data_IF_918139547915
#
_entry.id   IF_918139547915
#
_cell.length_a   1.000
_cell.length_b   1.000
_cell.length_c   1.000
_cell.angle_alpha   90.00
_cell.angle_beta   90.00
_cell.angle_gamma   90.00
#
_symmetry.space_group_name_H-M   'P 1'
#
loop_
_entity.id
_entity.type
_entity.pdbx_description
1 polymer ?
#
# COMPACT_ATOMS: atom_id res chain seq x y z
N UNK A 1 -10.61 32.50 40.13
CA UNK A 1 -11.16 32.50 39.17
C UNK A 1 -12.18 30.93 39.14
N UNK A 2 -13.69 30.73 39.14
CA UNK A 2 -14.24 30.11 39.38
C UNK A 2 -14.75 28.99 38.46
N UNK A 3 -14.40 28.14 38.81
CA UNK A 3 -14.32 26.41 38.32
C UNK A 3 -15.73 26.45 37.26
N UNK A 4 -16.90 27.20 37.60
CA UNK A 4 -18.08 26.95 36.81
C UNK A 4 -18.07 27.65 36.02
N UNK A 5 -17.15 28.82 35.48
CA UNK A 5 -16.98 29.62 34.15
C UNK A 5 -16.31 28.73 33.28
N UNK A 6 -15.01 28.08 33.69
CA UNK A 6 -14.23 27.09 32.71
C UNK A 6 -14.92 25.70 32.47
N UNK A 7 -16.16 25.26 32.95
CA UNK A 7 -17.13 24.17 33.20
C UNK A 7 -18.20 24.77 32.02
N UNK A 8 -18.43 25.74 31.83
CA UNK A 8 -19.28 26.50 30.93
C UNK A 8 -18.85 26.70 29.37
N UNK A 9 -17.69 27.30 29.68
CA UNK A 9 -16.97 27.36 28.60
C UNK A 9 -16.63 26.07 27.88
N UNK A 10 -16.10 25.20 28.25
CA UNK A 10 -15.85 23.67 28.01
C UNK A 10 -17.24 22.82 27.18
N UNK A 11 -18.35 23.16 27.99
CA UNK A 11 -19.37 23.05 27.56
C UNK A 11 -19.70 23.66 26.39
N UNK A 12 -19.72 24.84 26.33
CA UNK A 12 -20.18 25.79 24.65
C UNK A 12 -18.89 25.51 23.78
N UNK A 13 -17.99 25.06 23.66
CA UNK A 13 -17.31 24.11 23.03
C UNK A 13 -17.64 22.54 22.12
N UNK A 14 -18.20 22.26 22.91
CA UNK A 14 -19.00 20.55 22.72
C UNK A 14 -19.88 20.74 21.79
N UNK A 15 -20.58 21.50 21.60
CA UNK A 15 -21.88 21.84 20.62
C UNK A 15 -21.60 22.72 19.47
N UNK A 16 -20.51 23.06 19.06
CA UNK A 16 -20.19 24.11 17.85
C UNK A 16 -20.10 22.79 16.78
N UNK A 17 -20.85 23.25 15.32
CA UNK A 17 -20.85 22.07 14.43
C UNK A 17 -19.12 22.58 13.62
N UNK A 18 -18.22 21.49 13.67
CA UNK A 18 -16.95 21.01 13.10
C UNK A 18 -17.55 21.07 11.42
N UNK A 19 -17.14 22.35 10.75
CA UNK A 19 -17.44 22.11 9.26
C UNK A 19 -16.23 21.68 8.66
N UNK A 20 -15.97 20.29 8.35
CA UNK A 20 -14.48 20.08 7.65
C UNK A 20 -15.16 20.21 6.70
N UNK A 21 -14.52 21.20 5.27
CA UNK A 21 -14.44 21.38 4.07
C UNK A 21 -13.04 20.93 3.34
N UNK A 22 -13.38 20.07 2.79
CA UNK A 22 -12.04 19.32 1.78
C UNK A 22 -12.81 19.81 0.16
N UNK A 23 -11.69 19.88 -0.67
CA UNK A 23 -11.81 20.61 -2.05
C UNK A 23 -10.46 20.21 -2.80
N UNK A 24 -11.30 19.52 -3.47
CA UNK A 24 -10.37 18.81 -4.92
C UNK A 24 -10.74 19.65 -6.22
N UNK A 25 -9.32 20.07 -6.55
CA UNK A 25 -9.09 20.93 -7.70
C UNK A 25 -8.62 20.22 -8.87
N UNK A 26 -9.59 19.48 -10.05
CA UNK A 26 -9.06 19.01 -11.49
C UNK A 26 -8.81 20.13 -12.47
N UNK A 27 -8.12 20.09 -13.44
CA UNK A 27 -7.85 21.45 -14.23
C UNK A 27 -7.77 20.58 -15.86
N UNK A 28 -8.22 20.74 -16.64
CA UNK A 28 -7.95 19.80 -17.93
C UNK A 28 -8.83 20.80 -19.24
N UNK A 29 -7.77 20.59 -20.12
CA UNK A 29 -8.12 21.91 -21.98
C UNK A 29 -6.69 21.40 -22.68
N UNK A 30 -7.21 20.79 -23.72
CA UNK A 30 -5.86 20.77 -24.54
C UNK A 30 -6.87 21.64 -25.59
N UNK A 31 -5.41 22.34 -26.16
CA UNK A 31 -5.79 23.51 -27.60
C UNK A 31 -7.06 23.50 -27.88
N UNK A 32 -7.86 23.46 -27.96
CA UNK A 32 -9.25 23.74 -28.79
C UNK A 32 -10.90 23.08 -27.84
N UNK A 33 -10.13 22.92 -26.82
CA UNK A 33 -11.74 22.75 -25.77
C UNK A 33 -11.28 23.74 -24.51
N UNK A 34 -12.24 24.86 -24.39
CA UNK A 34 -12.71 26.14 -23.56
C UNK A 34 -11.82 25.36 -21.76
N UNK A 35 -10.64 26.23 -21.32
CA UNK A 35 -10.06 25.60 -20.09
C UNK A 35 -11.38 25.71 -19.60
N UNK A 36 -11.29 24.50 -18.31
CA UNK A 36 -12.25 24.71 -17.41
C UNK A 36 -11.12 23.65 -16.12
N UNK A 37 -11.92 24.64 -14.84
CA UNK A 37 -11.79 24.08 -13.63
C UNK A 37 -13.03 23.49 -13.20
N UNK A 38 -12.98 21.52 -12.17
CA UNK A 38 -13.85 20.99 -11.60
C UNK A 38 -13.49 21.67 -9.91
N UNK A 39 -14.56 21.50 -9.17
CA UNK A 39 -14.25 22.01 -7.72
C UNK A 39 -15.24 20.92 -6.86
N UNK A 40 -14.36 19.81 -6.46
CA UNK A 40 -15.63 18.87 -5.98
C UNK A 40 -15.05 18.98 -4.66
N UNK A 41 -16.52 19.55 -3.77
CA UNK A 41 -16.11 19.86 -1.96
C UNK A 41 -17.41 19.40 -1.31
N UNK A 42 -16.73 18.78 -0.61
CA UNK A 42 -16.84 17.44 0.68
C UNK A 42 -17.21 18.26 2.10
N UNK A 43 -18.60 18.57 2.37
CA UNK A 43 -19.16 19.16 3.52
C UNK A 43 -19.60 18.16 4.49
N UNK A 44 -18.89 18.17 5.76
CA UNK A 44 -18.89 17.13 6.84
C UNK A 44 -19.31 18.20 7.90
N UNK A 45 -21.14 18.23 8.18
CA UNK A 45 -21.66 19.08 9.28
C UNK A 45 -21.60 17.64 10.37
N UNK A 46 -21.07 17.88 11.55
CA UNK A 46 -21.59 17.25 12.98
C UNK A 46 -22.26 17.57 13.72
N UNK A 47 -22.92 17.30 14.90
CA UNK A 47 -23.82 18.32 15.51
C UNK A 47 -23.55 16.77 16.76
N UNK A 48 -23.27 17.55 17.58
CA UNK A 48 -22.57 16.39 19.11
C UNK A 48 -23.88 17.27 20.04
N UNK A 49 -24.65 16.17 20.79
CA UNK A 49 -25.26 16.70 21.89
C UNK A 49 -25.05 15.44 22.80
N UNK A 50 -24.89 15.59 24.12
CA UNK A 50 -24.86 14.44 25.09
C UNK A 50 -23.68 13.20 24.90
N UNK A 51 -22.77 13.93 24.38
CA UNK A 51 -21.63 12.86 24.32
C UNK A 51 -21.62 12.14 22.73
N UNK A 52 -23.06 11.92 22.27
CA UNK A 52 -23.24 11.13 21.14
C UNK A 52 -23.27 12.20 19.60
N UNK A 53 -22.34 12.08 18.80
CA UNK A 53 -21.99 12.86 17.35
C UNK A 53 -23.06 12.39 16.45
N UNK A 54 -23.48 13.28 16.21
CA UNK A 54 -24.59 12.83 14.69
C UNK A 54 -23.54 13.64 13.26
N UNK A 55 -23.45 12.87 12.70
CA UNK A 55 -22.26 13.55 11.48
C UNK A 55 -23.19 13.80 9.98
N UNK A 56 -23.39 14.60 9.46
CA UNK A 56 -24.38 13.96 7.90
C UNK A 56 -23.26 14.87 7.35
N UNK A 57 -22.82 14.08 5.87
CA UNK A 57 -21.54 14.24 5.26
C UNK A 57 -22.69 14.71 3.71
N UNK A 58 -22.13 15.95 2.75
CA UNK A 58 -23.21 16.74 1.50
C UNK A 58 -22.15 16.84 0.53
N UNK A 59 -21.80 16.35 -0.43
CA UNK A 59 -20.90 16.82 -1.62
C UNK A 59 -21.54 17.71 -2.56
N UNK A 60 -20.99 18.43 -2.80
CA UNK A 60 -20.88 19.98 -3.27
C UNK A 60 -20.07 20.00 -5.07
N UNK A 61 -20.77 19.77 -6.34
CA UNK A 61 -19.47 19.98 -7.29
C UNK A 61 -19.88 20.87 -8.42
N UNK A 62 -18.70 21.99 -8.53
CA UNK A 62 -19.38 22.81 -9.38
C UNK A 62 -18.05 22.47 -10.59
N UNK A 63 -18.76 23.00 -11.51
CA UNK A 63 -17.47 23.01 -13.00
C UNK A 63 -17.46 24.20 -13.34
N UNK A 64 -16.42 24.91 -13.60
CA UNK A 64 -16.22 26.57 -14.05
C UNK A 64 -15.71 26.80 -15.26
N UNK A 65 -15.81 27.44 -15.92
CA UNK A 65 -15.41 27.91 -17.52
C UNK A 65 -14.82 29.24 -17.41
N UNK A 66 -14.23 30.02 -18.10
CA UNK A 66 -13.98 31.23 -17.85
C UNK A 66 -15.12 32.24 -17.79
N UNK A 67 -16.58 31.94 -18.94
CA UNK A 67 -17.54 32.32 -18.34
C UNK A 67 -18.64 32.20 -17.44
N UNK A 68 -18.36 31.54 -16.66
CA UNK A 68 -19.09 31.04 -15.15
C UNK A 68 -19.12 29.60 -14.39
N UNK A 69 -19.63 29.32 -13.29
CA UNK A 69 -19.60 28.25 -12.57
C UNK A 69 -20.96 27.73 -12.54
N UNK A 70 -21.36 26.42 -12.75
CA UNK A 70 -22.74 26.19 -13.07
C UNK A 70 -22.80 24.77 -11.99
N UNK A 71 -22.87 24.23 -10.87
CA UNK A 71 -23.54 23.04 -10.16
C UNK A 71 -23.84 21.99 -11.16
N UNK A 72 -22.96 20.83 -11.02
CA UNK A 72 -22.88 19.83 -11.51
C UNK A 72 -22.96 18.47 -10.57
N UNK A 73 -24.49 17.81 -11.12
CA UNK A 73 -25.56 17.13 -10.40
C UNK A 73 -24.76 15.79 -10.89
N UNK A 74 -23.32 15.12 -10.29
CA UNK A 74 -23.03 14.25 -10.65
C UNK A 74 -23.72 12.75 -10.06
N UNK A 75 -24.11 12.00 -10.63
CA UNK A 75 -24.71 10.50 -10.08
C UNK A 75 -24.27 9.48 -9.28
N UNK A 76 -24.81 9.31 -8.15
CA UNK A 76 -24.47 8.52 -7.09
C UNK A 76 -23.61 7.08 -7.44
N UNK A 77 -23.70 6.88 -9.22
CA UNK A 77 -22.93 5.78 -9.06
C UNK A 77 -21.13 5.69 -9.28
N UNK A 78 -20.92 7.46 -9.30
CA UNK A 78 -18.89 7.26 -9.19
C UNK A 78 -19.03 7.04 -7.84
N UNK A 79 -19.96 7.21 -6.56
CA UNK A 79 -19.66 6.93 -5.18
C UNK A 79 -19.53 5.32 -4.69
N UNK A 80 -19.86 4.57 -5.34
CA UNK A 80 -19.75 3.18 -4.97
C UNK A 80 -18.65 2.59 -5.55
N UNK A 81 -17.61 3.17 -6.40
CA UNK A 81 -16.44 2.99 -6.98
C UNK A 81 -15.50 3.54 -6.33
N UNK A 82 -15.50 4.82 -5.42
CA UNK A 82 -14.73 5.42 -5.19
C UNK A 82 -15.01 5.39 -3.08
N UNK A 83 -15.86 4.75 -2.96
CA UNK A 83 -16.48 4.11 -1.58
C UNK A 83 -15.83 2.75 -1.40
N UNK A 84 -16.19 1.79 -2.60
CA UNK A 84 -14.96 0.94 -2.58
C UNK A 84 -13.90 0.58 -2.22
N UNK A 85 -12.97 1.89 -2.96
CA UNK A 85 -12.04 1.87 -2.98
C UNK A 85 -11.50 2.93 -1.29
N UNK A 86 -11.97 3.38 -0.78
CA UNK A 86 -11.41 4.45 0.02
C UNK A 86 -12.26 3.58 1.27
N UNK A 87 -13.50 2.37 1.37
CA UNK A 87 -13.17 1.49 2.40
C UNK A 87 -12.83 0.79 2.26
N UNK A 88 -12.06 0.05 1.37
CA UNK A 88 -10.93 -0.70 1.19
C UNK A 88 -9.70 0.01 2.21
N UNK A 89 -9.46 0.80 2.05
CA UNK A 89 -8.31 1.79 2.79
C UNK A 89 -8.44 2.07 4.37
N UNK A 90 -10.09 2.63 4.77
CA UNK A 90 -10.40 2.33 6.22
C UNK A 90 -10.46 1.45 7.23
N UNK A 91 -10.93 0.08 6.15
CA UNK A 91 -10.93 -1.13 6.75
C UNK A 91 -9.70 -1.50 7.21
N UNK A 92 -8.28 -1.18 6.59
CA UNK A 92 -7.07 -1.40 6.73
C UNK A 92 -6.57 -0.58 8.08
N UNK A 93 -7.64 0.34 9.01
CA UNK A 93 -6.98 1.05 9.59
C UNK A 93 -7.64 0.80 10.97
N UNK A 94 -8.82 -0.04 10.32
CA UNK A 94 -9.50 -0.43 12.25
C UNK A 94 -9.71 -1.82 11.88
N UNK A 95 -9.86 -2.40 10.83
CA UNK A 95 -9.59 -4.00 10.94
C UNK A 95 -8.45 -4.88 11.09
N UNK A 96 -6.82 -3.68 11.74
CA UNK A 96 -6.13 -4.10 12.84
C UNK A 96 -7.05 -4.71 13.84
N UNK A 97 -7.71 -4.15 14.59
CA UNK A 97 -8.28 -4.35 16.08
C UNK A 97 -9.50 -5.70 16.07
N UNK A 98 -10.07 -6.19 14.77
CA UNK A 98 -11.29 -7.04 14.53
C UNK A 98 -11.42 -7.64 13.12
N UNK A 99 -10.61 -8.69 12.96
CA UNK A 99 -11.41 -9.81 11.91
C UNK A 99 -11.17 -9.62 10.85
N UNK A 100 -10.50 -8.55 9.86
CA UNK A 100 -9.88 -8.96 8.69
C UNK A 100 -8.61 -9.85 8.15
N UNK A 101 -9.19 -11.28 7.86
CA UNK A 101 -8.05 -12.48 7.45
C UNK A 101 -7.11 -11.64 7.02
N UNK A 102 -5.71 -11.73 8.10
CA UNK A 102 -4.88 -10.84 7.43
C UNK A 102 -4.53 -11.61 6.30
N UNK A 103 -4.44 -10.90 5.01
CA UNK A 103 -3.38 -11.20 3.79
C UNK A 103 -2.42 -11.98 3.82
N UNK A 104 -1.57 -12.40 5.12
CA UNK A 104 -0.46 -12.63 4.91
C UNK A 104 -0.76 -13.90 6.52
N UNK A 105 -1.14 -14.21 7.16
CA UNK A 105 -0.82 -15.70 7.93
C UNK A 105 -1.95 -16.60 7.79
N UNK A 106 -1.29 -18.44 7.57
CA UNK A 106 -1.73 -19.07 7.94
C UNK A 106 -2.98 -20.36 7.04
N UNK A 107 -3.08 -19.95 5.97
CA UNK A 107 -3.72 -21.07 5.37
C UNK A 107 -2.50 -21.90 4.57
N UNK A 108 -2.22 -23.27 6.05
CA UNK A 108 -1.99 -24.54 5.72
C UNK A 108 -2.14 -24.95 4.65
N UNK A 109 -1.25 -24.53 3.81
CA UNK A 109 -0.91 -25.18 2.29
C UNK A 109 -0.53 -26.75 2.27
N UNK A 110 -1.42 -27.29 1.83
CA UNK A 110 -1.13 -29.05 1.75
C UNK A 110 0.45 -28.96 1.53
N UNK A 111 1.11 -28.51 0.65
CA UNK A 111 2.34 -28.37 -0.11
C UNK A 111 3.39 -27.21 0.67
N UNK A 112 4.33 -27.48 1.26
CA UNK A 112 5.39 -27.00 1.93
C UNK A 112 6.69 -27.07 1.49
N UNK A 113 7.81 -25.99 0.89
CA UNK A 113 8.55 -25.83 0.11
C UNK A 113 9.46 -25.53 1.09
N UNK A 114 10.79 -26.02 0.93
CA UNK A 114 11.77 -25.70 1.45
C UNK A 114 12.38 -24.55 1.09
N UNK A 115 12.96 -23.08 2.12
CA UNK A 115 13.11 -22.05 1.67
C UNK A 115 14.87 -21.86 1.71
N UNK A 116 15.49 -22.16 0.59
CA UNK A 116 17.21 -22.24 0.58
C UNK A 116 17.62 -20.97 1.63
N UNK A 117 19.22 -22.06 2.53
CA UNK A 117 19.60 -21.04 2.55
C UNK A 117 19.94 -19.27 2.15
N UNK A 118 20.51 -19.48 1.00
CA UNK A 118 20.44 -18.05 -0.30
C UNK A 118 19.39 -17.43 0.34
N UNK A 119 18.57 -17.41 0.08
CA UNK A 119 16.63 -16.44 0.05
C UNK A 119 16.59 -16.11 1.97
N UNK A 120 16.80 -17.15 2.40
CA UNK A 120 16.99 -16.88 3.89
C UNK A 120 18.21 -15.73 4.23
N UNK A 121 19.53 -15.89 4.05
CA UNK A 121 20.82 -15.35 4.22
C UNK A 121 20.31 -13.32 3.17
N UNK A 122 19.09 -13.10 2.36
CA UNK A 122 19.32 -12.19 1.71
C UNK A 122 18.16 -11.16 2.59
N UNK A 123 16.93 -11.69 2.93
CA UNK A 123 16.32 -11.58 3.89
C UNK A 123 16.55 -11.04 5.02
N UNK A 124 17.47 -11.96 5.82
CA UNK A 124 18.27 -11.47 7.28
C UNK A 124 19.00 -10.29 6.64
N UNK A 125 19.63 -10.13 5.50
CA UNK A 125 21.21 -9.17 5.66
C UNK A 125 19.91 -8.00 5.08
N UNK A 126 18.72 -7.56 4.78
CA UNK A 126 17.81 -6.62 4.57
C UNK A 126 17.54 -6.12 5.98
N UNK A 127 17.44 -6.82 7.63
CA UNK A 127 17.44 -6.55 8.69
C UNK A 127 18.55 -5.83 8.90
N UNK A 128 19.34 -6.25 8.08
CA UNK A 128 20.84 -5.48 8.86
C UNK A 128 21.44 -4.50 7.92
N UNK A 129 20.78 -4.28 6.92
CA UNK A 129 20.84 -3.14 6.46
C UNK A 129 19.64 -2.04 6.75
N UNK A 130 18.35 -2.09 7.32
CA UNK A 130 17.42 -1.61 8.17
C UNK A 130 18.16 -1.04 9.24
N UNK A 131 18.73 -1.80 10.08
CA UNK A 131 19.66 -1.21 11.40
C UNK A 131 21.20 -0.39 11.08
N UNK A 132 21.56 0.05 9.95
CA UNK A 132 22.63 0.25 9.64
C UNK A 132 21.78 2.14 8.95
N UNK A 133 20.51 2.24 8.67
CA UNK A 133 19.63 3.26 8.17
C UNK A 133 19.11 3.31 6.74
N UNK A 134 19.64 2.07 5.94
CA UNK A 134 17.96 1.97 5.15
C UNK A 134 17.21 1.80 5.04
N UNK A 135 16.32 2.80 4.35
CA UNK A 135 15.13 3.10 4.35
C UNK A 135 14.37 2.54 3.32
N UNK A 136 12.60 1.96 3.48
CA UNK A 136 12.17 1.26 2.68
C UNK A 136 11.38 0.21 2.93
N UNK A 137 10.38 -0.82 2.28
CA UNK A 137 9.74 -1.80 2.31
C UNK A 137 8.59 -1.38 3.22
N UNK A 138 7.18 -2.16 2.68
CA UNK A 138 6.31 -2.22 3.81
C UNK A 138 5.98 -2.95 4.70
N UNK A 139 4.91 -3.22 5.60
CA UNK A 139 4.69 -3.69 6.85
C UNK A 139 4.52 -5.49 6.30
N UNK A 140 4.07 -5.48 4.98
CA UNK A 140 3.77 -6.79 4.55
C UNK A 140 5.14 -7.33 3.76
N UNK A 141 6.03 -7.08 2.85
CA UNK A 141 7.21 -6.97 2.93
C UNK A 141 8.30 -7.55 4.12
N UNK A 142 8.36 -6.89 5.47
CA UNK A 142 9.20 -6.85 6.56
C UNK A 142 8.42 -8.08 7.10
N UNK A 143 7.60 -8.62 7.20
CA UNK A 143 6.19 -10.00 7.33
C UNK A 143 7.21 -10.94 6.31
N UNK A 144 7.10 -10.62 5.39
CA UNK A 144 7.70 -11.43 4.11
C UNK A 144 8.93 -11.80 4.54
N UNK A 145 10.13 -10.90 4.57
CA UNK A 145 11.68 -10.79 5.15
C UNK A 145 11.65 -11.73 6.29
N UNK A 146 10.72 -11.96 7.38
CA UNK A 146 10.85 -12.00 8.80
C UNK A 146 10.78 -13.84 8.71
N UNK A 147 9.68 -13.94 7.97
CA UNK A 147 9.20 -15.51 7.48
C UNK A 147 10.29 -16.33 6.86
N UNK A 148 10.83 -15.61 5.97
CA UNK A 148 11.72 -15.87 5.03
C UNK A 148 13.14 -16.25 5.60
N UNK A 149 12.84 -15.74 6.25
CA UNK A 149 14.52 -15.52 7.40
C UNK A 149 14.47 -16.92 8.73
N UNK A 150 12.91 -16.88 8.87
CA UNK A 150 13.02 -17.90 10.16
C UNK A 150 12.52 -19.09 9.92
N UNK A 151 12.00 -19.43 9.09
CA UNK A 151 10.87 -20.41 8.78
C UNK A 151 11.70 -21.13 7.58
N UNK A 152 12.26 -22.51 7.73
CA UNK A 152 12.84 -23.53 7.07
C UNK A 152 11.80 -23.86 5.52
N UNK A 153 10.28 -24.05 6.08
CA UNK A 153 9.56 -24.16 4.90
C UNK A 153 8.40 -23.23 5.12
N UNK A 154 7.91 -22.88 3.57
CA UNK A 154 6.97 -21.87 3.14
C UNK A 154 5.59 -22.59 2.33
N UNK A 155 4.41 -22.47 2.65
CA UNK A 155 3.65 -23.06 1.95
C UNK A 155 3.06 -22.72 -0.42
N UNK A 156 2.63 -23.40 -0.85
CA UNK A 156 2.75 -22.63 -1.99
C UNK A 156 2.38 -22.12 -2.87
N UNK A 157 1.24 -21.60 -1.74
CA UNK A 157 0.72 -20.10 -1.91
C UNK A 157 1.52 -19.22 -1.62
N UNK A 158 2.26 -18.90 -0.53
CA UNK A 158 3.42 -18.07 -0.33
C UNK A 158 4.26 -17.84 -1.20
N UNK A 159 4.75 -19.67 -2.03
CA UNK A 159 5.40 -19.03 -3.13
C UNK A 159 5.00 -18.35 -4.35
N UNK A 160 3.79 -18.63 -4.98
CA UNK A 160 2.81 -17.68 -5.65
C UNK A 160 3.34 -16.29 -5.38
N UNK A 161 2.76 -15.87 -4.16
CA UNK A 161 2.59 -14.40 -3.77
C UNK A 161 4.40 -13.75 -4.00
N UNK A 162 5.12 -14.55 -3.70
CA UNK A 162 6.81 -14.19 -4.08
C UNK A 162 6.88 -13.91 -5.35
N UNK A 163 6.73 -15.14 -6.33
CA UNK A 163 6.50 -15.04 -7.19
C UNK A 163 6.03 -13.95 -8.13
N UNK A 164 4.58 -13.24 -8.03
CA UNK A 164 3.79 -12.54 -8.77
C UNK A 164 4.62 -11.35 -7.84
N UNK A 165 4.79 -10.84 -6.88
CA UNK A 165 5.47 -9.74 -6.63
C UNK A 165 6.90 -9.31 -7.38
N UNK A 166 7.58 -10.71 -7.54
CA UNK A 166 8.72 -10.13 -8.52
C UNK A 166 8.65 -10.06 -9.65
N UNK A 167 7.29 -10.14 -10.44
CA UNK A 167 7.19 -10.19 -11.60
C UNK A 167 6.51 -8.49 -12.15
N UNK A 168 6.06 -8.08 -11.17
CA UNK A 168 5.69 -6.77 -10.88
C UNK A 168 6.96 -5.85 -10.78
N UNK A 169 7.72 -5.78 -9.68
CA UNK A 169 9.05 -5.54 -9.03
C UNK A 169 9.82 -5.26 -10.01
N UNK A 170 10.50 -6.07 -10.67
CA UNK A 170 11.49 -6.56 -11.61
C UNK A 170 11.59 -5.51 -12.91
N UNK A 171 10.67 -4.32 -12.68
CA UNK A 171 10.65 -2.86 -13.83
C UNK A 171 10.95 -1.96 -12.68
N UNK A 172 10.75 -2.28 -11.37
CA UNK A 172 10.58 -0.90 -10.72
C UNK A 172 11.82 -1.31 -9.54
N UNK A 173 11.82 -1.90 -8.94
CA UNK A 173 12.96 -1.99 -7.46
C UNK A 173 14.05 -2.40 -8.08
N UNK A 174 14.26 -3.89 -8.81
CA UNK A 174 15.35 -4.73 -9.27
C UNK A 174 16.59 -3.49 -9.72
N UNK A 175 16.24 -2.41 -10.80
CA UNK A 175 17.36 -1.54 -11.15
C UNK A 175 17.76 -0.74 -10.48
N UNK A 176 17.34 -0.10 -9.30
CA UNK A 176 18.39 0.33 -7.84
C UNK A 176 18.79 -0.72 -7.34
N UNK A 177 18.62 -1.93 -6.83
CA UNK A 177 19.21 -3.07 -6.33
C UNK A 177 20.64 -3.40 -7.34
N UNK A 178 20.01 -3.25 -8.36
CA UNK A 178 21.20 -3.68 -9.34
C UNK A 178 22.82 -2.16 -10.00
N UNK A 179 21.86 -1.34 -9.31
CA UNK A 179 22.72 -0.41 -9.81
C UNK A 179 23.90 -0.62 -8.61
N UNK A 180 22.76 -0.86 -6.76
CA UNK A 180 23.83 -0.83 -5.77
C UNK A 180 24.84 -1.97 -5.64
N UNK A 181 24.00 -3.36 -5.97
CA UNK A 181 25.43 -4.26 -6.19
C UNK A 181 26.25 -3.80 -7.55
N UNK A 182 26.62 -3.14 -8.48
CA UNK A 182 27.30 -2.89 -9.14
C UNK A 182 27.94 -1.97 -8.87
N UNK A 183 27.67 -1.26 -7.70
CA UNK A 183 28.54 -0.18 -7.18
C UNK A 183 29.42 -0.63 -5.90
N UNK A 184 29.18 -2.05 -5.75
CA UNK A 184 29.92 -2.29 -4.68
C UNK A 184 29.20 -2.96 -3.38
N UNK A 185 27.87 -2.72 -3.69
CA UNK A 185 27.04 -2.26 -2.34
C UNK A 185 27.24 -1.64 -1.30
N UNK A 186 27.54 -0.62 -1.82
CA UNK A 186 27.79 0.95 -0.43
C UNK A 186 27.27 1.27 0.35
N UNK A 187 27.43 1.09 1.53
CA UNK A 187 26.55 1.41 2.91
C UNK A 187 26.58 2.62 3.65
N UNK A 188 26.69 3.77 2.98
CA UNK A 188 26.78 5.20 3.06
C UNK A 188 25.44 5.58 2.66
N UNK A 189 25.24 6.85 3.58
CA UNK A 189 23.69 7.11 3.73
C UNK A 189 23.45 8.08 2.61
N UNK A 190 24.03 8.41 0.93
CA UNK A 190 23.44 8.54 -0.03
C UNK A 190 22.66 7.29 -0.80
N UNK A 191 22.73 6.13 -0.20
CA UNK A 191 21.79 5.12 -0.35
C UNK A 191 20.66 4.65 0.30
N UNK A 192 20.97 5.28 1.79
CA UNK A 192 19.91 4.85 2.60
C UNK A 192 18.25 5.34 2.12
N UNK A 193 18.09 5.78 1.02
CA UNK A 193 16.68 6.41 0.41
C UNK A 193 16.71 5.74 -0.83
N UNK A 194 17.25 4.84 -1.22
CA UNK A 194 17.29 4.04 -2.15
C UNK A 194 16.04 2.98 -2.00
N UNK A 195 15.24 3.18 -2.03
CA UNK A 195 14.49 2.04 -1.24
C UNK A 195 14.39 0.64 -1.87
N UNK A 196 14.39 0.75 -3.65
CA UNK A 196 14.43 -0.58 -4.49
C UNK A 196 15.50 -1.58 -3.63
N UNK A 197 16.49 -1.08 -2.97
CA UNK A 197 17.63 -2.19 -2.42
C UNK A 197 16.58 -2.85 -1.60
N UNK A 198 16.27 -2.57 -0.35
CA UNK A 198 15.26 -3.17 0.60
C UNK A 198 14.33 -4.00 0.47
N UNK A 199 13.32 -3.11 -0.72
CA UNK A 199 12.34 -3.57 -1.88
C UNK A 199 12.97 -5.19 -1.86
N UNK A 200 13.38 -4.78 -2.65
CA UNK A 200 14.41 -6.84 -2.86
C UNK A 200 14.48 -7.26 -2.35
N UNK A 201 15.37 -6.75 -1.58
CA UNK A 201 15.65 -8.05 -0.64
C UNK A 201 15.31 -8.13 0.62
N UNK A 202 13.43 -7.88 1.34
CA UNK A 202 12.69 -8.51 1.92
C UNK A 202 11.90 -9.20 1.52
N UNK A 203 11.97 -9.75 -0.06
CA UNK A 203 11.61 -10.81 -0.72
C UNK A 203 12.61 -11.88 -1.07
N UNK A 204 14.04 -11.66 -1.13
CA UNK A 204 14.67 -13.05 -0.98
C UNK A 204 15.73 -12.51 -2.15
N UNK A 205 15.83 -11.22 -2.50
CA UNK A 205 17.05 -10.69 -3.40
C UNK A 205 16.96 -11.79 -4.78
N UNK A 206 18.43 -11.61 -5.37
CA UNK A 206 18.64 -12.40 -6.48
C UNK A 206 18.28 -13.84 -6.21
N UNK A 207 18.41 -14.56 -4.92
CA UNK A 207 18.29 -15.87 -4.40
C UNK A 207 16.59 -16.31 -4.61
N UNK A 208 16.03 -15.02 -4.19
CA UNK A 208 14.29 -15.67 -3.84
C UNK A 208 14.08 -15.39 -5.54
N UNK A 209 14.65 -14.69 -6.21
CA UNK A 209 14.24 -14.38 -7.84
C UNK A 209 14.46 -15.77 -8.79
N UNK A 210 16.12 -16.22 -8.75
CA UNK A 210 16.38 -17.36 -9.14
C UNK A 210 15.66 -18.35 -8.71
N UNK A 211 15.06 -18.75 -7.36
CA UNK A 211 14.76 -19.74 -6.72
C UNK A 211 13.34 -19.88 -7.40
N UNK A 212 12.43 -18.69 -7.46
CA UNK A 212 11.46 -18.92 -7.73
C UNK A 212 11.00 -18.95 -9.65
N UNK A 213 12.22 -18.64 -10.40
CA UNK A 213 12.01 -19.44 -11.46
C UNK A 213 13.04 -20.74 -11.70
N UNK A 214 13.34 -21.27 -10.84
CA UNK A 214 13.91 -22.79 -11.00
C UNK A 214 12.85 -23.73 -11.96
N UNK A 215 12.93 -24.54 -12.67
CA UNK A 215 12.17 -25.13 -12.93
C UNK A 215 11.41 -26.36 -12.20
N UNK A 216 11.88 -26.84 -11.04
CA UNK A 216 11.37 -27.66 -9.79
C UNK A 216 10.35 -26.52 -9.21
N UNK A 217 10.23 -25.24 -8.87
CA UNK A 217 9.21 -24.61 -8.13
C UNK A 217 8.09 -24.13 -9.25
N UNK A 218 8.67 -23.68 -10.27
CA UNK A 218 7.76 -23.89 -11.50
C UNK A 218 6.38 -24.57 -11.71
N UNK A 219 7.07 -26.04 -11.84
CA UNK A 219 6.60 -27.21 -11.98
C UNK A 219 5.81 -27.53 -11.25
N UNK A 220 6.05 -27.32 -9.49
CA UNK A 220 5.17 -27.29 -8.08
C UNK A 220 4.28 -27.01 -8.61
N UNK A 221 3.93 -25.25 -9.05
CA UNK A 221 3.55 -24.29 -9.19
C UNK A 221 2.44 -24.55 -10.13
N UNK A 222 3.15 -25.19 -11.19
CA UNK A 222 2.41 -25.84 -12.72
C UNK A 222 1.10 -26.92 -12.09
N UNK A 223 1.30 -27.62 -11.48
CA UNK A 223 0.97 -29.05 -11.15
C UNK A 223 -0.01 -28.98 -10.10
N UNK A 224 0.32 -28.09 -8.99
CA UNK A 224 -0.55 -27.48 -8.34
C UNK A 224 -1.75 -26.56 -8.65
N UNK A 225 -1.47 -25.77 -9.64
CA UNK A 225 -2.67 -24.91 -9.63
C UNK A 225 -3.40 -25.06 -11.14
N UNK A 226 -2.58 -26.25 -11.90
CA UNK A 226 -3.00 -26.68 -13.16
C UNK A 226 -3.02 -25.25 -14.65
N UNK A 227 -1.85 -24.68 -13.93
CA UNK A 227 -1.76 -23.55 -15.00
C UNK A 227 -0.08 -23.55 -15.72
N UNK A 228 0.14 -23.09 -16.52
CA UNK A 228 1.45 -22.85 -17.26
C UNK A 228 2.33 -21.62 -16.99
N UNK A 229 2.77 -21.29 -15.73
CA UNK A 229 4.09 -20.35 -15.75
C UNK A 229 4.77 -20.65 -16.38
N UNK A 230 5.95 -19.63 -16.69
CA UNK A 230 6.53 -19.59 -17.56
C UNK A 230 7.55 -18.77 -16.67
N UNK A 231 9.24 -18.92 -16.77
CA UNK A 231 10.34 -18.07 -16.02
C UNK A 231 9.92 -16.38 -16.06
N UNK A 232 10.10 -15.70 -15.47
CA UNK A 232 10.15 -14.16 -15.52
C UNK A 232 10.98 -13.86 -16.39
N UNK A 233 10.92 -13.19 -17.42
CA UNK A 233 12.14 -12.71 -18.26
C UNK A 233 13.16 -12.03 -17.54
N UNK A 234 14.57 -12.73 -17.90
CA UNK A 234 15.42 -12.24 -17.41
C UNK A 234 16.22 -11.08 -18.24
N UNK A 235 15.72 -10.60 -19.06
CA UNK A 235 15.71 -9.07 -19.80
C UNK A 235 16.75 -8.03 -19.15
N UNK A 236 16.92 -8.20 -17.81
CA UNK A 236 17.49 -7.25 -16.73
C UNK A 236 18.34 -7.12 -16.16
N UNK A 237 18.76 -8.47 -15.92
CA UNK A 237 19.82 -8.95 -15.37
C UNK A 237 21.27 -8.90 -16.00
#
# INVERSE_FOLDING_TARGET
>A
MDSTAIDAWVNAKKTRPIKVTFTKLQKGGGNDEASWAFYDTFVKKCKCNNGTCECTRKRESKRCTPTGCTDVKIPETKLEVLESHYNATQNEHLNNQSGGKAQYYGRKGKINIKVPNAVKNSALYAFKLKDMGFKGGLATGWKRAKQLATKDTIPIQDLKYIRAWFARHIYTSYPTYKAWKKAGRPKHSSYFRKNGIIAWLIWGGDAGFRWINSQKVLGLLNKHYNKKYTPIPKKLI
#
